data_IF_020501248626
#
_entry.id   IF_020501248626
#
_cell.length_a   1.000
_cell.length_b   1.000
_cell.length_c   1.000
_cell.angle_alpha   90.00
_cell.angle_beta   90.00
_cell.angle_gamma   90.00
#
_symmetry.space_group_name_H-M   'P 1'
#
loop_
_entity.id
_entity.type
_entity.pdbx_description
1 polymer ?
#
# COMPACT_ATOMS: atom_id res chain seq x y z
N UNK A 1 -9.08 -19.14 1.04
CA UNK A 1 -9.92 -18.10 0.69
C UNK A 1 -9.02 -16.61 0.42
N UNK A 2 -8.18 -17.33 0.05
CA UNK A 2 -7.59 -16.19 -0.55
C UNK A 2 -7.62 -15.63 -2.13
N UNK A 3 -7.86 -17.02 -3.12
CA UNK A 3 -8.39 -16.74 -4.63
C UNK A 3 -9.08 -15.51 -4.79
N UNK A 4 -9.89 -14.50 -3.91
CA UNK A 4 -10.49 -13.73 -4.23
C UNK A 4 -9.06 -12.63 -4.04
N UNK A 5 -8.19 -12.47 -3.44
CA UNK A 5 -7.40 -11.55 -2.97
C UNK A 5 -6.38 -11.13 -4.37
N UNK A 6 -6.08 -12.60 -4.87
CA UNK A 6 -5.14 -12.98 -6.29
C UNK A 6 -5.64 -12.12 -7.05
N UNK A 7 -6.83 -12.45 -7.44
CA UNK A 7 -8.30 -11.90 -8.56
C UNK A 7 -8.12 -10.75 -8.34
N UNK A 8 -9.11 -9.66 -7.41
CA UNK A 8 -8.78 -8.54 -7.26
C UNK A 8 -7.52 -7.66 -8.32
N UNK A 9 -6.33 -8.20 -6.87
CA UNK A 9 -4.67 -7.87 -7.90
C UNK A 9 -4.41 -7.54 -9.13
N UNK A 10 -5.08 -9.08 -10.04
CA UNK A 10 -5.05 -8.87 -10.92
C UNK A 10 -5.86 -7.60 -12.07
N UNK A 11 -6.83 -6.50 -11.29
CA UNK A 11 -6.91 -5.16 -11.86
C UNK A 11 -6.64 -4.60 -11.93
N UNK A 12 -5.21 -4.51 -11.08
CA UNK A 12 -4.35 -3.36 -10.45
C UNK A 12 -3.35 -3.32 -11.38
N UNK A 13 -3.41 -4.21 -12.91
CA UNK A 13 -2.56 -3.87 -14.56
C UNK A 13 -3.35 -2.47 -14.90
N UNK A 14 -4.61 -2.01 -14.62
CA UNK A 14 -5.20 -1.05 -15.35
C UNK A 14 -5.21 -0.04 -14.81
N UNK A 15 -5.42 1.36 -15.32
CA UNK A 15 -5.00 3.00 -15.38
C UNK A 15 -5.98 3.34 -13.86
N UNK A 16 -7.32 2.57 -14.22
CA UNK A 16 -8.47 3.22 -13.31
C UNK A 16 -8.48 2.00 -12.80
N UNK A 17 -8.75 1.70 -11.11
CA UNK A 17 -9.28 0.77 -10.50
C UNK A 17 -10.55 0.99 -9.17
N UNK A 18 -11.52 0.89 -9.60
CA UNK A 18 -12.82 0.60 -9.18
C UNK A 18 -12.93 0.92 -7.69
N UNK A 19 -13.63 1.78 -6.91
CA UNK A 19 -13.78 2.05 -5.83
C UNK A 19 -14.31 0.54 -5.27
N UNK A 20 -14.94 -0.20 -5.75
CA UNK A 20 -15.46 -1.65 -5.64
C UNK A 20 -14.21 -2.47 -5.10
N UNK A 21 -13.31 -2.62 -5.88
CA UNK A 21 -11.84 -3.30 -5.68
C UNK A 21 -11.07 -3.04 -4.37
N UNK A 22 -11.01 -1.44 -4.46
CA UNK A 22 -10.28 -0.80 -3.31
C UNK A 22 -10.90 -1.49 -2.19
N UNK A 23 -12.48 -1.13 -2.14
CA UNK A 23 -13.09 -1.50 -0.97
C UNK A 23 -12.78 -2.73 -0.39
N UNK A 24 -13.13 -3.65 -1.81
CA UNK A 24 -12.89 -5.00 -1.30
C UNK A 24 -10.86 -5.66 -0.62
N UNK A 25 -10.52 -4.68 -0.99
CA UNK A 25 -8.52 -4.95 -0.86
C UNK A 25 -8.49 -4.82 0.63
N UNK A 26 -9.26 -3.31 0.77
CA UNK A 26 -9.12 -2.71 1.88
C UNK A 26 -9.40 -3.63 3.23
N UNK A 27 -11.02 -4.39 3.40
CA UNK A 27 -11.66 -5.50 3.94
C UNK A 27 -10.80 -6.85 4.20
N UNK A 28 -10.00 -6.94 3.19
CA UNK A 28 -9.13 -8.30 3.05
C UNK A 28 -8.03 -8.26 3.82
N UNK A 29 -7.33 -6.87 3.52
CA UNK A 29 -6.44 -6.42 4.68
C UNK A 29 -6.71 -6.64 5.92
N UNK A 30 -7.44 -5.95 6.53
CA UNK A 30 -8.09 -5.53 7.74
C UNK A 30 -8.45 -6.85 8.41
N UNK A 31 -8.95 -7.69 7.78
CA UNK A 31 -8.82 -8.48 8.72
C UNK A 31 -8.32 -9.85 8.67
N UNK A 32 -7.46 -9.51 7.76
CA UNK A 32 -5.54 -10.71 7.62
C UNK A 32 -5.07 -9.83 8.72
N UNK A 33 -4.68 -8.60 9.21
CA UNK A 33 -3.80 -8.04 9.81
C UNK A 33 -4.11 -8.65 11.26
N UNK A 34 -5.30 -8.80 11.30
CA UNK A 34 -5.91 -9.59 13.42
C UNK A 34 -6.11 -11.00 12.87
N UNK A 35 -6.05 -11.40 12.23
CA UNK A 35 -6.50 -13.32 12.15
C UNK A 35 -5.27 -13.79 11.83
N UNK A 36 -4.84 -13.43 10.55
CA UNK A 36 -3.70 -14.40 9.77
C UNK A 36 -2.70 -13.91 9.39
N UNK A 37 -1.95 -12.67 9.75
CA UNK A 37 -0.97 -12.07 8.47
C UNK A 37 0.33 -13.19 8.55
N UNK A 38 0.57 -14.17 9.05
CA UNK A 38 1.38 -14.71 8.53
C UNK A 38 1.54 -15.97 7.31
N UNK A 39 -0.06 -16.36 7.75
CA UNK A 39 0.22 -17.29 6.42
C UNK A 39 -0.29 -16.67 5.26
N UNK A 40 -0.95 -15.43 5.64
CA UNK A 40 -1.72 -14.45 4.36
C UNK A 40 -0.35 -13.88 3.77
N UNK A 41 1.02 -13.36 4.55
CA UNK A 41 1.96 -13.07 3.60
C UNK A 41 2.30 -14.01 3.06
N UNK A 42 2.56 -15.13 3.52
CA UNK A 42 3.43 -16.23 2.55
C UNK A 42 2.60 -17.16 1.71
N UNK A 43 1.13 -16.75 1.15
CA UNK A 43 0.19 -17.32 0.27
C UNK A 43 0.21 -16.17 -0.74
N UNK A 44 0.03 -14.75 -0.67
CA UNK A 44 -0.26 -14.24 -1.25
C UNK A 44 1.12 -12.94 -1.51
N UNK A 45 2.16 -13.48 -0.99
CA UNK A 45 3.31 -12.93 -1.27
C UNK A 45 3.54 -11.60 -2.29
N UNK A 46 3.46 -12.48 -3.55
CA UNK A 46 3.34 -11.76 -4.92
C UNK A 46 1.97 -10.60 -4.65
N UNK A 47 1.12 -10.68 -4.75
CA UNK A 47 -0.09 -9.87 -5.03
C UNK A 47 0.05 -8.68 -3.89
N UNK A 48 0.59 -8.75 -2.45
CA UNK A 48 0.81 -8.02 -2.04
C UNK A 48 2.23 -7.15 -2.61
N UNK A 49 3.14 -7.60 -2.64
CA UNK A 49 4.13 -7.46 -3.53
C UNK A 49 3.49 -6.12 -4.55
N UNK A 50 2.57 -6.59 -5.45
CA UNK A 50 1.86 -5.96 -6.55
C UNK A 50 1.38 -4.83 -6.09
N UNK A 51 0.39 -4.65 -4.91
CA UNK A 51 -0.15 -4.20 -4.28
C UNK A 51 0.23 -2.31 -3.77
N UNK A 52 1.60 -3.16 -3.15
CA UNK A 52 2.48 -2.36 -2.71
C UNK A 52 3.11 -1.76 -3.76
N UNK A 53 3.31 -2.24 -5.06
CA UNK A 53 4.22 -1.35 -6.20
C UNK A 53 3.14 -0.39 -6.30
N UNK A 54 2.10 -0.63 -6.71
CA UNK A 54 0.66 0.17 -6.91
C UNK A 54 0.76 1.40 -6.14
N UNK A 55 0.99 1.23 -4.58
CA UNK A 55 0.54 2.05 -3.70
C UNK A 55 1.78 3.36 -3.80
N UNK A 56 3.76 2.93 -3.71
CA UNK A 56 3.94 3.70 -4.29
C UNK A 56 3.95 4.07 -5.97
N UNK A 57 3.35 3.93 -6.57
CA UNK A 57 3.13 4.33 -7.81
C UNK A 57 2.31 5.78 -8.06
N UNK A 58 1.47 4.79 -7.14
CA UNK A 58 0.44 6.25 -6.92
C UNK A 58 1.09 7.29 -5.86
N UNK A 59 1.62 7.21 -5.50
CA UNK A 59 2.21 7.91 -4.18
C UNK A 59 3.56 8.70 -4.94
N UNK A 60 4.11 8.48 -6.15
CA UNK A 60 5.14 9.40 -7.24
C UNK A 60 4.45 9.64 -8.47
N UNK A 61 3.37 9.68 -8.53
CA UNK A 61 2.44 10.16 -9.09
C UNK A 61 1.55 11.89 -8.57
N UNK A 62 1.03 12.31 -9.74
CA UNK A 62 0.46 13.45 -9.16
C UNK A 62 -0.52 13.41 -8.21
N UNK A 63 -0.35 13.48 -7.04
CA UNK A 63 -1.33 13.35 -5.70
C UNK A 63 -2.46 13.77 -5.93
N UNK A 64 -3.18 15.28 -6.14
CA UNK A 64 -3.69 15.85 -6.14
C UNK A 64 -5.15 15.17 -7.06
N UNK A 65 -5.05 14.12 -7.86
CA UNK A 65 -5.75 13.25 -8.69
C UNK A 65 -6.68 12.67 -7.65
N UNK A 66 -6.15 11.94 -6.69
CA UNK A 66 -6.44 10.31 -6.17
C UNK A 66 -6.49 10.90 -4.40
N UNK A 67 -5.92 12.15 -4.13
CA UNK A 67 -5.80 11.95 -2.64
C UNK A 67 -7.30 12.22 -1.86
N UNK A 68 -7.72 12.94 -2.23
CA UNK A 68 -8.90 13.89 -2.04
C UNK A 68 -10.48 12.61 -1.72
N UNK A 69 -9.77 11.29 -2.70
CA UNK A 69 -10.94 10.45 -2.78
C UNK A 69 -10.72 9.51 -1.62
N UNK A 70 -11.74 9.75 -0.30
CA UNK A 70 -11.89 8.63 0.94
C UNK A 70 -11.44 7.80 0.55
N UNK A 71 -11.82 6.60 -0.20
CA UNK A 71 -11.21 5.49 -0.54
C UNK A 71 -9.85 4.70 -0.55
N UNK A 72 -9.43 6.03 -1.43
CA UNK A 72 -7.95 5.58 -1.56
C UNK A 72 -7.39 6.43 -0.44
N UNK A 73 -7.73 7.19 0.90
CA UNK A 73 -7.30 7.22 1.46
C UNK A 73 -7.17 5.86 2.82
N UNK A 74 -8.96 5.25 2.73
CA UNK A 74 -8.63 4.24 3.40
C UNK A 74 -7.68 3.23 3.63
N UNK A 75 -7.68 2.82 1.76
CA UNK A 75 -6.63 2.01 1.54
C UNK A 75 -5.12 2.09 2.17
N UNK A 76 -4.68 3.60 1.70
CA UNK A 76 -3.17 3.91 2.26
C UNK A 76 -3.38 3.55 3.60
N UNK A 77 -4.10 3.95 4.63
CA UNK A 77 -3.85 4.15 6.00
C UNK A 77 -3.94 2.11 6.58
N UNK A 78 -5.20 1.42 5.83
CA UNK A 78 -4.73 0.54 6.13
C UNK A 78 -3.76 -0.58 5.51
N UNK A 79 -3.25 -0.11 4.50
CA UNK A 79 -1.49 -0.33 3.89
C UNK A 79 -0.82 0.23 5.14
N UNK A 80 -0.50 1.11 5.63
CA UNK A 80 0.60 1.32 6.21
C UNK A 80 -0.07 0.86 7.93
N UNK A 81 -0.98 0.43 8.62
CA UNK A 81 -1.38 -0.67 9.31
C UNK A 81 -1.08 -1.50 9.05
N UNK A 82 -1.11 -2.53 7.77
CA UNK A 82 -0.56 -3.83 7.34
C UNK A 82 0.94 -3.89 7.13
N UNK A 83 1.66 -2.99 6.96
CA UNK A 83 3.14 -2.98 6.83
C UNK A 83 3.91 -2.72 8.42
N UNK A 84 2.98 -1.74 9.34
CA UNK A 84 3.39 -1.67 10.69
C UNK A 84 3.33 -3.18 11.16
N UNK A 85 2.65 -3.79 11.50
CA UNK A 85 2.03 -5.32 11.45
C UNK A 85 3.50 -6.15 11.03
N UNK A 86 3.68 -6.56 9.94
CA UNK A 86 4.78 -6.61 9.07
C UNK A 86 6.06 -6.35 9.36
N UNK A 87 6.31 -5.44 9.87
CA UNK A 87 7.69 -4.96 10.68
C UNK A 87 7.67 -5.43 12.28
N UNK A 88 6.54 -5.35 12.69
CA UNK A 88 6.75 -5.86 14.68
C UNK A 88 6.11 -7.07 14.39
N UNK A 89 5.35 -7.51 13.73
CA UNK A 89 4.41 -8.88 14.46
C UNK A 89 5.23 -10.21 13.22
N UNK A 90 5.48 -9.64 12.00
CA UNK A 90 5.14 -11.04 11.35
C UNK A 90 7.41 -11.52 11.53
N UNK A 91 6.81 -12.27 12.14
CA UNK A 91 8.38 -12.86 12.62
C UNK A 91 9.00 -13.95 11.35
N UNK A 92 8.97 -13.16 10.42
CA UNK A 92 9.77 -13.87 8.98
C UNK A 92 11.35 -13.74 9.29
N UNK A 93 11.96 -14.92 9.38
CA UNK A 93 13.50 -15.05 9.31
C UNK A 93 14.53 -14.50 8.00
N UNK A 94 13.30 -13.67 7.21
CA UNK A 94 14.14 -13.10 5.98
C UNK A 94 13.77 -11.91 6.05
N UNK A 95 14.31 -11.21 7.06
CA UNK A 95 14.45 -9.30 6.72
C UNK A 95 14.73 -8.69 5.12
N UNK A 96 15.27 -9.42 4.28
CA UNK A 96 15.19 -9.09 2.68
C UNK A 96 13.44 -9.36 2.51
N UNK A 97 12.72 -10.32 2.95
CA UNK A 97 12.01 -9.89 2.07
C UNK A 97 10.90 -9.13 2.86
N UNK A 98 10.85 -8.82 3.92
CA UNK A 98 9.98 -7.64 4.59
C UNK A 98 10.67 -6.67 3.76
N UNK A 99 12.03 -5.78 3.76
CA UNK A 99 12.24 -5.30 2.53
C UNK A 99 12.10 -5.32 1.35
N UNK A 100 11.66 -5.66 0.62
CA UNK A 100 11.13 -6.29 -0.70
C UNK A 100 9.63 -5.49 -0.78
N UNK A 101 8.80 -5.94 0.50
CA UNK A 101 7.34 -6.02 0.28
C UNK A 101 7.37 -4.06 0.72
N UNK A 102 8.05 -4.09 1.84
CA UNK A 102 8.15 -2.28 1.90
C UNK A 102 8.90 -1.52 1.20
N UNK A 103 9.55 -1.88 0.65
CA UNK A 103 10.53 -0.47 -0.48
C UNK A 103 10.38 -0.95 -1.92
N UNK A 104 9.31 -1.52 -2.71
CA UNK A 104 9.28 -2.22 -3.81
C UNK A 104 9.66 -1.37 -4.89
N UNK A 105 10.13 -0.37 -4.67
CA UNK A 105 10.33 0.52 -5.91
C UNK A 105 12.02 1.48 -5.92
N UNK A 106 12.24 2.24 -7.04
CA UNK A 106 13.55 2.59 -7.36
C UNK A 106 12.96 3.94 -5.49
N UNK A 107 14.89 4.40 -6.36
CA UNK A 107 15.09 5.84 -5.21
C UNK A 107 14.60 7.01 -5.64
N UNK A 108 14.46 6.70 -7.84
CA UNK A 108 13.84 8.04 -8.08
C UNK A 108 12.18 8.06 -8.00
N UNK A 109 11.33 7.01 -7.59
CA UNK A 109 10.18 6.76 -7.36
C UNK A 109 10.22 7.68 -6.15
N UNK A 110 11.13 7.41 -4.76
CA UNK A 110 11.10 8.25 -3.53
C UNK A 110 11.40 9.78 -3.39
N UNK A 111 12.27 9.66 -4.48
CA UNK A 111 12.79 11.19 -4.89
C UNK A 111 11.43 11.93 -5.40
N UNK A 112 10.97 11.99 -6.00
CA UNK A 112 9.57 12.29 -6.69
C UNK A 112 8.73 12.76 -6.02
N UNK A 113 8.61 11.84 -4.71
CA UNK A 113 7.54 11.85 -3.65
C UNK A 113 8.09 12.76 -2.25
N UNK A 114 9.31 12.91 -2.29
CA UNK A 114 10.25 14.12 -1.35
C UNK A 114 10.26 15.43 -2.50
N UNK A 115 10.03 15.65 -3.71
CA UNK A 115 9.74 16.86 -4.05
C UNK A 115 8.15 17.29 -4.25
N UNK A 116 7.51 16.24 -4.02
CA UNK A 116 5.71 16.92 -3.69
C UNK A 116 5.55 16.80 -2.26
N UNK A 117 6.20 16.26 -1.29
CA UNK A 117 6.30 16.98 -0.21
C UNK A 117 7.07 18.09 -0.36
N UNK A 118 7.95 18.51 -0.82
CA UNK A 118 8.77 19.85 -0.70
C UNK A 118 8.16 20.99 -1.12
N UNK A 119 7.15 20.80 -1.98
CA UNK A 119 6.51 21.69 -2.76
C UNK A 119 5.27 22.26 -2.34
N UNK A 120 4.20 21.50 -0.83
CA UNK A 120 2.99 21.80 -0.09
C UNK A 120 3.69 22.83 0.83
N UNK A 121 2.65 23.33 1.01
CA UNK A 121 2.84 24.69 1.95
C UNK A 121 1.66 24.83 2.81
N UNK A 122 1.01 23.26 3.06
CA UNK A 122 -0.43 23.16 3.90
C UNK A 122 0.69 21.90 4.82
N UNK A 123 0.72 22.29 5.68
CA UNK A 123 0.69 21.87 7.14
C UNK A 123 -0.24 20.49 7.06
N UNK A 124 -1.12 20.60 6.67
CA UNK A 124 -1.86 19.50 6.65
C UNK A 124 -3.03 19.02 5.30
N UNK A 125 -1.47 18.91 4.86
CA UNK A 125 -2.07 18.23 3.54
C UNK A 125 -2.16 16.71 3.24
N UNK A 126 -2.97 15.94 2.94
CA UNK A 126 -3.40 15.01 3.06
C UNK A 126 -2.13 13.83 2.17
N UNK A 127 -1.92 14.23 1.24
CA UNK A 127 -0.48 13.45 0.65
C UNK A 127 0.61 13.73 1.97
N UNK A 128 1.60 14.47 2.01
CA UNK A 128 1.88 14.39 3.45
C UNK A 128 1.41 13.45 4.50
N UNK A 129 0.07 13.81 4.85
CA UNK A 129 -0.29 12.48 6.32
C UNK A 129 0.03 11.41 5.84
N UNK A 130 -0.44 10.65 4.50
CA UNK A 130 -0.28 9.67 3.93
C UNK A 130 1.33 9.08 3.95
N UNK A 131 1.59 10.15 3.21
CA UNK A 131 3.20 9.30 2.94
C UNK A 131 3.59 9.23 4.38
N UNK A 132 3.71 10.22 5.66
CA UNK A 132 4.15 10.40 6.94
C UNK A 132 3.82 8.68 7.42
N UNK A 133 2.50 7.79 7.22
CA UNK A 133 2.37 6.89 8.30
C UNK A 133 3.22 5.66 7.88
N UNK A 134 4.34 5.67 6.29
CA UNK A 134 5.41 5.03 6.16
C UNK A 134 6.28 5.10 6.29
#
# INVERSE_FOLDING_TARGET
>A
MYDNFEELITQFSSLYISTKVLHQINLILQQQIDESLSLFVSHSFNSILTLERWAWQLLSQNSHQWIDELHYQEVFHTLALFNKKLIYDYNITEVSKKAILLFPVTVDQINIIFEQIGQSNDDNDPFIIIVSLW
#
